data_IF_454527021329
#
_entry.id   IF_454527021329
#
_cell.length_a   1.000
_cell.length_b   1.000
_cell.length_c   1.000
_cell.angle_alpha   90.00
_cell.angle_beta   90.00
_cell.angle_gamma   90.00
#
_symmetry.space_group_name_H-M   'P 1'
#
loop_
_entity.id
_entity.type
_entity.pdbx_description
1 polymer ?
#
# COMPACT_ATOMS: atom_id res chain seq x y z
N UNK A 1 19.19 25.08 -8.32
CA UNK A 1 20.43 26.00 -7.29
C UNK A 1 20.20 27.19 -7.44
N UNK A 2 20.93 27.83 -6.22
CA UNK A 2 20.29 29.30 -5.68
C UNK A 2 19.64 29.62 -5.01
N UNK A 3 18.58 28.70 -4.68
CA UNK A 3 17.38 29.25 -3.95
C UNK A 3 17.60 28.92 -2.86
N UNK A 4 17.23 29.54 -1.77
CA UNK A 4 17.11 29.94 -0.34
C UNK A 4 15.97 30.33 0.34
N UNK A 5 15.02 29.03 0.27
CA UNK A 5 13.83 29.39 0.22
C UNK A 5 13.97 29.71 2.15
N UNK A 6 12.69 30.04 2.07
CA UNK A 6 12.15 30.34 4.17
C UNK A 6 10.93 29.43 4.23
N UNK A 7 9.44 29.44 3.69
CA UNK A 7 8.91 28.79 3.62
C UNK A 7 8.50 27.77 2.33
N UNK A 8 8.31 26.42 2.64
CA UNK A 8 8.03 25.75 1.14
C UNK A 8 6.78 24.73 1.47
N UNK A 9 5.77 25.01 0.45
CA UNK A 9 4.15 23.91 0.70
C UNK A 9 4.74 23.00 -0.23
N UNK A 10 4.14 21.76 -0.40
CA UNK A 10 4.44 20.89 -1.05
C UNK A 10 2.73 20.42 -1.19
N UNK A 11 2.18 20.12 -2.51
CA UNK A 11 0.87 20.18 -2.35
C UNK A 11 0.91 18.97 -3.16
N UNK A 12 0.01 17.63 -2.91
CA UNK A 12 -0.40 16.40 -3.41
C UNK A 12 0.90 15.75 -3.47
N UNK A 13 1.36 15.66 -2.55
CA UNK A 13 3.13 14.78 -2.36
C UNK A 13 3.05 13.71 -2.86
N UNK A 14 1.90 12.62 -3.09
CA UNK A 14 1.76 11.31 -3.34
C UNK A 14 1.53 11.51 -4.54
N UNK A 15 1.63 12.31 -5.50
CA UNK A 15 1.76 12.76 -7.02
C UNK A 15 3.55 12.78 -7.57
N UNK A 16 4.10 13.27 -6.61
CA UNK A 16 5.46 13.86 -7.28
C UNK A 16 6.45 11.96 -7.54
N UNK A 17 6.54 12.52 -8.50
CA UNK A 17 7.12 10.99 -9.11
C UNK A 17 9.34 11.14 -8.85
N UNK A 18 9.78 12.63 -9.04
CA UNK A 18 10.86 13.07 -9.03
C UNK A 18 10.90 13.56 -7.30
N UNK A 19 12.03 12.44 -6.59
CA UNK A 19 12.46 12.64 -5.22
C UNK A 19 13.41 14.82 -5.46
N UNK A 20 14.08 14.53 -6.80
CA UNK A 20 15.45 15.78 -7.00
C UNK A 20 14.58 17.02 -6.61
N UNK A 21 13.28 17.45 -7.21
CA UNK A 21 12.96 18.66 -6.33
C UNK A 21 12.75 18.72 -5.15
N UNK A 22 12.01 17.79 -4.54
CA UNK A 22 11.50 17.71 -2.92
C UNK A 22 13.17 17.81 -1.78
N UNK A 23 14.06 17.38 -2.70
CA UNK A 23 15.86 17.37 -2.24
C UNK A 23 15.91 19.08 -2.40
N UNK A 24 16.25 19.38 -3.34
CA UNK A 24 16.11 20.70 -3.89
C UNK A 24 15.71 21.73 -3.08
N UNK A 25 14.28 21.73 -2.18
CA UNK A 25 13.40 22.11 -1.70
C UNK A 25 14.11 22.36 -0.52
N UNK A 26 14.04 21.17 0.18
CA UNK A 26 14.85 21.59 1.50
C UNK A 26 16.37 21.21 1.86
N UNK A 27 16.74 21.26 0.77
CA UNK A 27 18.49 21.39 0.91
C UNK A 27 18.43 23.04 0.99
N UNK A 28 17.63 24.19 0.15
CA UNK A 28 17.40 25.41 -0.15
C UNK A 28 17.34 25.98 1.43
N UNK A 29 16.72 25.45 1.95
CA UNK A 29 16.30 26.07 3.67
C UNK A 29 17.41 26.05 4.48
N UNK A 30 18.37 25.32 3.98
CA UNK A 30 19.85 24.98 5.08
C UNK A 30 20.30 26.35 5.71
N UNK A 31 19.97 27.52 4.94
CA UNK A 31 20.82 28.20 5.73
C UNK A 31 20.29 30.06 6.43
N UNK A 32 18.64 29.12 6.40
CA UNK A 32 17.45 29.89 7.25
C UNK A 32 17.18 29.52 8.62
N UNK A 33 17.23 30.55 9.94
CA UNK A 33 17.13 30.26 10.91
C UNK A 33 15.79 29.21 11.79
N UNK A 34 14.63 29.59 10.55
CA UNK A 34 13.43 28.97 11.35
C UNK A 34 12.90 28.58 9.61
N UNK A 35 13.65 27.99 9.16
CA UNK A 35 12.39 27.78 7.50
C UNK A 35 11.43 26.73 8.07
N UNK A 36 10.24 26.56 7.50
CA UNK A 36 9.40 25.50 7.45
C UNK A 36 9.09 25.04 6.46
N UNK A 37 9.04 23.43 6.36
CA UNK A 37 8.41 22.89 5.10
C UNK A 37 7.47 21.85 5.50
N UNK A 38 5.81 22.45 4.47
CA UNK A 38 4.53 21.96 4.95
C UNK A 38 4.58 20.98 3.60
N UNK A 39 4.10 19.44 4.17
CA UNK A 39 3.67 18.75 3.07
C UNK A 39 2.25 18.47 3.50
N UNK A 40 1.10 18.57 2.40
CA UNK A 40 -0.17 18.03 2.42
C UNK A 40 -0.23 17.32 1.25
N UNK A 41 -1.41 16.11 1.75
CA UNK A 41 -1.53 15.03 0.42
C UNK A 41 -2.52 14.37 1.22
N UNK A 42 -3.58 13.34 0.43
CA UNK A 42 -4.35 12.21 -0.14
C UNK A 42 -2.90 11.28 0.49
N UNK A 43 -3.55 10.07 0.50
CA UNK A 43 -3.17 8.55 0.20
C UNK A 43 -2.79 8.30 -1.16
N UNK A 44 -3.17 8.66 -2.35
CA UNK A 44 -2.60 8.29 -3.76
C UNK A 44 -2.70 7.10 -3.79
N UNK A 45 -2.04 6.69 -4.99
CA UNK A 45 -2.24 5.21 -5.30
C UNK A 45 -1.17 4.86 -6.09
N UNK A 46 0.22 5.96 -6.12
CA UNK A 46 1.47 5.53 -6.45
C UNK A 46 2.22 5.35 -5.46
N UNK A 47 3.06 3.90 -5.76
CA UNK A 47 4.09 3.24 -4.84
C UNK A 47 5.32 3.53 -4.95
N UNK A 48 6.12 3.50 -4.28
CA UNK A 48 7.88 3.22 -3.74
C UNK A 48 8.17 5.21 -4.62
N UNK A 49 7.46 5.85 -3.89
CA UNK A 49 7.77 7.35 -4.00
C UNK A 49 8.18 7.80 -2.73
N UNK A 50 8.20 9.37 -3.02
CA UNK A 50 8.47 10.19 -1.90
C UNK A 50 8.04 9.91 -0.65
N UNK A 51 6.45 10.07 -1.04
CA UNK A 51 5.13 9.73 0.06
C UNK A 51 5.37 8.73 0.88
N UNK A 52 5.80 7.49 0.31
CA UNK A 52 6.11 6.28 1.30
C UNK A 52 7.19 6.07 2.05
N UNK A 53 8.35 6.93 1.85
CA UNK A 53 8.57 7.05 2.37
C UNK A 53 8.75 8.12 3.78
N UNK A 54 8.02 8.90 3.48
CA UNK A 54 7.33 10.09 4.18
C UNK A 54 6.26 9.47 5.12
N UNK A 55 5.56 9.19 4.73
CA UNK A 55 4.40 8.96 5.41
C UNK A 55 4.97 7.51 6.31
N UNK A 56 5.77 6.39 6.23
CA UNK A 56 6.46 5.72 7.04
C UNK A 56 7.29 6.48 7.90
N UNK A 57 8.08 7.91 7.68
CA UNK A 57 8.57 8.20 8.89
C UNK A 57 7.74 8.76 9.86
N UNK A 58 6.51 9.52 9.14
CA UNK A 58 5.36 9.72 9.94
C UNK A 58 4.71 8.97 10.74
N UNK A 59 4.25 8.05 10.43
CA UNK A 59 3.84 6.86 11.35
C UNK A 59 5.04 6.44 12.55
N UNK A 60 6.17 6.22 12.08
CA UNK A 60 7.48 5.75 13.29
C UNK A 60 7.15 7.22 14.19
N UNK A 61 6.90 8.36 14.42
CA UNK A 61 6.91 9.68 15.24
C UNK A 61 5.72 9.18 15.86
N UNK A 62 4.75 9.38 15.36
CA UNK A 62 3.47 9.33 15.74
C UNK A 62 3.37 7.81 16.65
N UNK A 63 4.01 6.95 16.65
CA UNK A 63 4.12 5.73 17.24
C UNK A 63 5.24 5.59 18.48
N UNK A 64 6.00 6.88 18.31
CA UNK A 64 6.99 6.92 18.96
C UNK A 64 8.39 6.13 19.14
N UNK A 65 8.35 5.76 17.91
CA UNK A 65 9.30 4.56 17.37
C UNK A 65 10.50 5.62 16.97
N UNK A 66 10.36 6.60 16.33
CA UNK A 66 11.14 7.64 16.36
C UNK A 66 10.90 8.93 16.82
N UNK A 67 12.11 9.47 17.38
CA UNK A 67 11.62 10.94 18.36
C UNK A 67 12.61 12.20 17.65
N UNK A 68 11.28 12.65 17.13
CA UNK A 68 12.07 13.99 16.22
C UNK A 68 10.42 15.60 16.74
N UNK A 69 11.52 15.87 17.41
CA UNK A 69 10.83 17.75 18.32
C UNK A 69 10.49 18.83 17.01
N UNK A 70 10.78 18.35 15.88
CA UNK A 70 11.25 19.17 14.78
C UNK A 70 10.05 18.73 13.53
N UNK A 71 9.44 17.68 13.67
CA UNK A 71 8.42 17.07 12.65
C UNK A 71 6.93 16.96 13.62
N UNK A 72 5.92 17.52 12.67
CA UNK A 72 4.78 17.42 12.99
C UNK A 72 4.08 16.54 12.40
N UNK A 73 3.57 15.46 12.07
CA UNK A 73 2.93 14.73 12.06
C UNK A 73 1.36 14.78 11.87
N UNK A 74 0.80 14.97 11.02
CA UNK A 74 -0.78 14.86 11.35
C UNK A 74 -1.53 13.71 10.00
N UNK A 75 -2.23 12.78 10.56
CA UNK A 75 -2.49 11.75 9.87
C UNK A 75 -3.79 11.71 10.11
N UNK A 76 -5.08 11.64 8.92
CA UNK A 76 -6.21 11.64 9.14
C UNK A 76 -6.51 10.86 7.88
N UNK A 77 -7.21 8.65 8.49
CA UNK A 77 -6.85 7.88 7.45
C UNK A 77 -7.94 6.76 8.92
N UNK A 78 -8.67 6.21 7.91
CA UNK A 78 -9.09 5.22 8.24
C UNK A 78 -8.11 3.88 8.52
N UNK A 79 -8.47 3.56 10.00
CA UNK A 79 -7.64 2.18 10.68
C UNK A 79 -7.68 1.42 9.60
N UNK A 80 -8.47 0.83 9.24
CA UNK A 80 -9.06 -0.85 8.46
C UNK A 80 -9.73 -0.43 7.50
N UNK A 81 -9.71 -1.32 6.21
CA UNK A 81 -10.19 -0.99 4.85
C UNK A 81 -11.88 -1.26 5.30
N UNK A 82 -11.95 -2.59 5.79
CA UNK A 82 -13.57 -2.46 6.21
C UNK A 82 -14.30 -1.28 6.93
N UNK A 83 -13.55 -0.28 7.10
CA UNK A 83 -14.18 0.81 8.07
C UNK A 83 -15.06 1.91 7.22
N UNK A 84 -14.63 1.65 5.88
CA UNK A 84 -15.04 2.81 4.68
C UNK A 84 -16.63 2.29 4.69
N UNK A 85 -17.39 1.08 5.16
CA UNK A 85 -18.79 1.24 5.08
C UNK A 85 -19.67 1.19 6.44
N UNK A 86 -18.74 1.27 7.36
CA UNK A 86 -19.47 2.27 8.77
C UNK A 86 -19.67 3.53 8.96
N UNK A 87 -20.37 4.21 8.85
CA UNK A 87 -20.54 5.79 8.41
C UNK A 87 -19.93 6.31 9.92
N UNK A 88 -19.69 5.58 11.37
CA UNK A 88 -19.02 6.14 12.54
C UNK A 88 -17.94 5.98 12.58
N UNK A 89 -17.01 5.74 11.46
CA UNK A 89 -15.48 5.57 11.48
C UNK A 89 -15.27 6.70 10.49
N UNK A 90 -16.09 7.24 9.50
CA UNK A 90 -15.99 8.27 8.87
C UNK A 90 -15.13 9.49 9.28
N UNK A 91 -15.77 9.29 10.31
CA UNK A 91 -14.62 10.79 11.01
C UNK A 91 -13.42 10.59 10.95
N UNK A 92 -12.88 9.48 11.23
CA UNK A 92 -11.53 9.19 11.09
C UNK A 92 -10.51 9.97 10.49
N UNK A 93 -11.08 9.77 9.32
CA UNK A 93 -10.34 10.30 7.61
C UNK A 93 -11.33 11.37 7.09
N UNK A 94 -12.25 12.00 8.19
CA UNK A 94 -12.67 13.22 7.97
C UNK A 94 -12.69 14.07 8.88
N UNK A 95 -11.79 14.34 9.82
CA UNK A 95 -12.48 15.71 10.89
C UNK A 95 -13.34 16.49 10.23
N UNK A 96 -13.22 17.00 9.37
CA UNK A 96 -14.17 18.36 9.33
C UNK A 96 -15.43 17.58 8.76
N UNK A 97 -16.10 16.24 8.73
CA UNK A 97 -16.86 15.68 8.66
C UNK A 97 -18.26 16.36 9.60
N UNK A 98 -19.31 16.72 8.62
CA UNK A 98 -21.03 17.23 9.22
C UNK A 98 -20.81 18.66 8.99
N UNK A 99 -19.11 19.48 9.02
CA UNK A 99 -19.19 21.07 9.27
C UNK A 99 -18.68 21.71 7.89
N UNK A 100 -17.43 20.82 7.59
CA UNK A 100 -16.44 21.23 6.00
C UNK A 100 -17.03 20.26 5.11
N UNK A 101 -17.28 19.07 5.48
CA UNK A 101 -17.78 17.73 4.39
C UNK A 101 -19.13 17.05 4.83
N UNK A 102 -20.05 17.11 3.84
CA UNK A 102 -20.97 16.94 4.23
C UNK A 102 -21.35 15.53 4.26
N UNK A 103 -21.84 14.55 5.70
CA UNK A 103 -22.27 13.37 5.81
C UNK A 103 -23.17 12.66 4.55
N UNK A 104 -23.49 12.99 3.72
CA UNK A 104 -25.14 13.20 2.49
C UNK A 104 -24.16 12.67 1.40
N UNK A 105 -22.83 13.72 1.36
CA UNK A 105 -22.17 13.41 0.31
C UNK A 105 -20.97 12.10 0.40
N UNK A 106 -20.82 12.10 1.71
CA UNK A 106 -20.15 10.88 1.58
C UNK A 106 -20.86 9.26 1.74
N UNK A 107 -21.84 9.42 2.33
CA UNK A 107 -22.86 8.57 1.85
C UNK A 107 -22.97 8.03 0.66
N UNK A 108 -23.55 9.21 -0.37
CA UNK A 108 -23.36 8.85 -1.79
C UNK A 108 -22.69 8.44 -2.55
N UNK A 109 -21.22 8.66 -2.17
CA UNK A 109 -20.38 8.41 -3.25
C UNK A 109 -20.01 6.85 -2.75
N UNK A 110 -19.99 6.75 -1.45
CA UNK A 110 -20.22 4.78 -0.91
C UNK A 110 -21.29 4.49 -1.20
N UNK A 111 -22.51 4.30 -1.60
CA UNK A 111 -23.45 3.51 -2.58
C UNK A 111 -22.72 3.63 -3.82
N UNK A 112 -22.80 4.25 -4.68
CA UNK A 112 -21.88 4.43 -5.29
C UNK A 112 -20.72 3.86 -5.84
N UNK A 113 -19.93 3.30 -4.80
CA UNK A 113 -18.63 3.23 -4.73
C UNK A 113 -18.71 1.53 -4.57
N UNK A 114 -19.98 0.89 -3.87
CA UNK A 114 -20.08 -0.57 -3.99
C UNK A 114 -20.65 -0.93 -5.13
N UNK A 115 -21.32 -0.67 -6.19
CA UNK A 115 -21.17 -1.08 -7.33
C UNK A 115 -20.49 -0.96 -8.49
N UNK A 116 -19.11 -0.18 -8.05
CA UNK A 116 -18.20 0.33 -9.33
C UNK A 116 -16.71 0.18 -8.91
N UNK A 117 -16.32 -0.85 -9.02
CA UNK A 117 -14.74 -1.18 -8.23
C UNK A 117 -13.71 0.25 -8.77
N UNK A 118 -13.97 0.90 -9.88
CA UNK A 118 -13.03 1.42 -10.33
C UNK A 118 -13.22 3.29 -8.99
N UNK A 119 -14.60 3.03 -9.11
CA UNK A 119 -14.72 4.19 -8.47
C UNK A 119 -14.51 3.96 -6.49
N UNK A 120 -14.71 3.03 -6.16
CA UNK A 120 -14.05 2.46 -4.64
C UNK A 120 -12.93 2.80 -4.72
N UNK A 121 -11.59 2.43 -5.71
CA UNK A 121 -10.39 2.61 -5.53
C UNK A 121 -10.02 4.31 -5.06
N UNK A 122 -10.88 5.10 -5.79
CA UNK A 122 -10.79 6.88 -5.48
C UNK A 122 -11.73 7.09 -4.39
N UNK A 123 -12.31 6.24 -3.87
CA UNK A 123 -13.33 6.86 -2.50
C UNK A 123 -11.94 6.39 -1.30
N UNK A 124 -11.54 5.50 -1.64
CA UNK A 124 -10.80 4.55 -0.35
C UNK A 124 -9.41 5.16 -0.64
N UNK A 125 -9.12 6.27 -1.48
CA UNK A 125 -7.72 7.07 -1.45
C UNK A 125 -7.69 8.18 -1.41
N UNK A 126 -9.03 9.03 -1.98
CA UNK A 126 -9.48 10.02 -1.34
C UNK A 126 -10.20 10.71 -0.54
N UNK A 127 -11.37 9.89 -0.30
CA UNK A 127 -11.86 10.14 1.35
C UNK A 127 -11.87 9.29 1.65
N UNK A 128 -10.96 8.84 2.06
CA UNK A 128 -10.72 7.91 3.75
C UNK A 128 -9.40 7.49 3.59
N UNK A 129 -8.18 8.32 2.93
CA UNK A 129 -7.13 7.94 2.68
C UNK A 129 -6.15 6.89 3.13
N UNK A 130 -6.94 5.70 2.66
CA UNK A 130 -6.63 4.17 2.88
C UNK A 130 -5.60 4.37 1.12
N UNK A 131 -4.67 3.28 1.55
CA UNK A 131 -3.39 2.85 0.44
C UNK A 131 -3.61 2.11 -0.17
N UNK A 132 -4.14 2.35 -1.57
CA UNK A 132 -4.49 1.65 -2.47
C UNK A 132 -3.20 1.29 -3.57
N UNK A 133 -2.71 -0.13 -3.82
CA UNK A 133 -1.86 -0.35 -5.23
C UNK A 133 -2.40 0.35 -6.35
N UNK A 134 -1.71 0.41 -7.25
CA UNK A 134 -1.90 0.93 -8.56
C UNK A 134 -2.00 -0.57 -9.57
N UNK A 135 -1.43 -1.47 -8.97
CA UNK A 135 -1.34 -2.68 -10.00
C UNK A 135 -2.81 -3.02 -10.21
N UNK A 136 -3.28 -2.77 -11.92
CA UNK A 136 -4.39 -3.41 -11.86
C UNK A 136 -3.98 -5.27 -11.14
N UNK A 137 -4.47 -4.95 -10.55
CA UNK A 137 -4.45 -6.91 -9.74
C UNK A 137 -5.65 -7.54 -10.89
N UNK A 138 -4.66 -8.29 -11.62
CA UNK A 138 -6.20 -9.34 -12.42
C UNK A 138 -7.02 -10.02 -11.53
N UNK A 139 -6.90 -10.01 -10.61
CA UNK A 139 -7.82 -10.74 -9.37
C UNK A 139 -7.85 -9.53 -8.12
N UNK A 140 -9.00 -9.44 -7.55
CA UNK A 140 -8.98 -8.25 -6.28
C UNK A 140 -8.61 -9.63 -5.24
N UNK A 141 -8.21 -9.01 -4.12
CA UNK A 141 -7.68 -9.33 -2.76
C UNK A 141 -8.94 -10.30 -2.47
N UNK A 142 -10.11 -10.50 -2.20
CA UNK A 142 -11.22 -11.48 -2.00
C UNK A 142 -11.19 -12.83 -2.95
N UNK A 143 -10.64 -12.19 -4.14
CA UNK A 143 -10.58 -13.48 -5.27
C UNK A 143 -9.15 -14.17 -4.91
N UNK A 144 -8.49 -13.74 -4.57
CA UNK A 144 -7.23 -14.15 -4.28
C UNK A 144 -6.96 -15.07 -2.77
N UNK A 145 -7.76 -14.30 -1.66
CA UNK A 145 -7.80 -14.56 -0.24
C UNK A 145 -8.34 -16.28 -0.26
N UNK A 146 -8.14 -17.00 -0.25
CA UNK A 146 -8.75 -18.22 -0.36
C UNK A 146 -8.46 -18.97 0.92
N UNK A 147 -9.10 -19.40 2.13
CA UNK A 147 -8.91 -19.66 3.11
C UNK A 147 -9.25 -21.38 2.97
N UNK A 148 -9.94 -21.88 2.34
CA UNK A 148 -10.18 -23.36 1.57
C UNK A 148 -8.75 -24.01 1.94
N UNK A 149 -8.82 -25.11 2.82
CA UNK A 149 -8.26 -25.82 3.45
C UNK A 149 -8.71 -27.56 2.50
N UNK A 150 -7.25 -28.29 1.71
CA UNK A 150 -8.12 -29.45 1.78
C UNK A 150 -6.46 -30.44 2.01
N UNK A 151 -7.08 -31.88 2.00
CA UNK A 151 -6.35 -32.62 2.31
C UNK A 151 -5.70 -33.03 1.15
N UNK A 152 -4.31 -33.06 0.44
CA UNK A 152 -3.25 -33.55 -0.30
C UNK A 152 -3.86 -35.31 -0.66
N UNK A 153 -4.33 -36.33 0.44
CA UNK A 153 -4.05 -37.47 0.38
C UNK A 153 -5.13 -37.60 -0.72
N UNK A 154 -5.97 -36.86 -0.51
CA UNK A 154 -7.83 -37.15 -1.24
C UNK A 154 -7.33 -36.78 -2.65
N UNK A 155 -6.03 -36.29 -2.86
CA UNK A 155 -5.93 -36.26 -4.35
C UNK A 155 -5.11 -37.22 -5.08
N UNK A 156 -4.51 -37.80 -4.58
CA UNK A 156 -3.66 -39.06 -5.09
C UNK A 156 -4.40 -40.08 -5.74
N UNK A 157 -3.67 -40.27 -6.99
CA UNK A 157 -4.09 -40.71 -7.93
C UNK A 157 -5.00 -39.93 -8.96
N UNK A 158 -5.33 -38.77 -8.61
CA UNK A 158 -5.93 -38.08 -10.14
C UNK A 158 -5.17 -37.36 -10.81
N UNK A 159 -5.47 -37.19 -11.96
CA UNK A 159 -4.76 -36.46 -13.25
C UNK A 159 -4.20 -35.47 -12.98
N UNK A 160 -3.32 -34.79 -12.55
CA UNK A 160 -2.94 -33.42 -12.75
C UNK A 160 -2.10 -32.93 -13.75
N UNK A 161 -1.75 -31.47 -14.03
CA UNK A 161 -0.90 -30.54 -14.92
C UNK A 161 -0.05 -30.08 -13.93
N UNK A 162 1.42 -30.17 -14.59
CA UNK A 162 2.37 -29.42 -13.47
C UNK A 162 2.54 -28.33 -14.45
N UNK A 163 3.54 -27.27 -14.08
CA UNK A 163 4.07 -26.29 -14.51
C UNK A 163 4.98 -25.66 -13.74
N UNK A 164 6.11 -25.03 -14.54
CA UNK A 164 6.93 -24.88 -13.74
C UNK A 164 7.79 -23.31 -14.21
N UNK A 165 7.77 -22.43 -13.62
CA UNK A 165 8.26 -20.84 -13.81
C UNK A 165 10.26 -20.86 -13.25
N UNK A 166 11.02 -21.16 -14.30
CA UNK A 166 11.96 -20.45 -13.67
C UNK A 166 12.65 -19.25 -13.90
N UNK A 167 13.20 -19.01 -12.36
CA UNK A 167 13.98 -17.79 -12.67
C UNK A 167 15.71 -17.82 -12.73
N UNK A 168 16.23 -17.12 -13.48
CA UNK A 168 17.65 -16.91 -13.55
C UNK A 168 18.55 -15.99 -13.02
N UNK A 169 17.48 -14.67 -12.13
CA UNK A 169 18.09 -13.95 -11.89
C UNK A 169 17.77 -13.49 -10.45
N UNK A 170 16.81 -12.88 -10.42
CA UNK A 170 15.92 -12.00 -9.39
C UNK A 170 14.67 -12.41 -8.90
N UNK A 171 13.63 -13.56 -9.70
CA UNK A 171 12.79 -13.70 -9.27
C UNK A 171 12.97 -15.08 -8.24
N UNK A 172 11.39 -15.58 -8.13
CA UNK A 172 11.67 -17.08 -7.26
C UNK A 172 11.08 -18.18 -8.57
N UNK A 173 11.85 -19.04 -8.41
CA UNK A 173 11.25 -20.45 -9.44
C UNK A 173 10.15 -21.13 -8.99
N UNK A 174 9.15 -20.69 -9.09
CA UNK A 174 8.20 -21.57 -8.90
C UNK A 174 7.90 -22.66 -9.69
N UNK A 175 7.14 -24.23 -8.86
CA UNK A 175 6.46 -24.70 -9.34
C UNK A 175 5.08 -25.34 -8.63
N UNK A 176 4.06 -25.27 -10.12
CA UNK A 176 2.77 -25.65 -9.94
C UNK A 176 2.15 -27.06 -9.92
N UNK A 177 0.99 -27.71 -9.40
CA UNK A 177 1.06 -28.65 -9.88
C UNK A 177 -0.82 -28.75 -9.95
N UNK A 178 -1.90 -28.27 -10.81
CA UNK A 178 -3.19 -28.15 -10.80
C UNK A 178 -3.42 -29.58 -11.31
N UNK A 179 -5.36 -30.09 -10.27
CA UNK A 179 -5.88 -31.53 -10.17
C UNK A 179 -7.20 -30.80 -10.35
N UNK A 180 -7.96 -30.89 -10.91
CA UNK A 180 -9.32 -31.04 -11.36
C UNK A 180 -10.16 -32.23 -10.38
N UNK A 181 -11.35 -32.47 -9.51
CA UNK A 181 -11.59 -33.28 -8.91
C UNK A 181 -12.75 -32.57 -8.60
N UNK A 182 -13.87 -33.33 -8.62
CA UNK A 182 -15.73 -33.11 -8.01
C UNK A 182 -15.86 -31.81 -8.63
N UNK A 183 -15.66 -30.97 -9.87
CA UNK A 183 -15.89 -29.87 -9.90
C UNK A 183 -15.13 -28.88 -9.82
N UNK A 184 -14.14 -29.03 -8.57
CA UNK A 184 -13.25 -28.20 -8.09
C UNK A 184 -12.04 -28.24 -8.70
N UNK A 185 -11.19 -27.07 -8.56
CA UNK A 185 -9.93 -26.99 -8.92
C UNK A 185 -8.59 -26.56 -7.78
N UNK A 186 -7.86 -28.05 -7.57
CA UNK A 186 -6.98 -27.58 -6.22
C UNK A 186 -5.54 -27.37 -7.24
N UNK A 187 -4.84 -26.29 -6.26
CA UNK A 187 -3.26 -25.80 -6.82
C UNK A 187 -2.71 -25.87 -5.61
N UNK A 188 -1.21 -26.66 -5.70
CA UNK A 188 0.04 -26.91 -5.10
C UNK A 188 0.87 -26.07 -5.73
N UNK A 189 1.23 -25.48 -4.75
CA UNK A 189 2.62 -24.33 -5.42
C UNK A 189 3.87 -24.52 -4.43
N UNK A 190 4.95 -24.83 -5.00
CA UNK A 190 5.77 -24.68 -4.26
C UNK A 190 7.26 -23.56 -5.23
N UNK A 191 7.26 -22.57 -4.21
CA UNK A 191 8.77 -21.49 -4.45
C UNK A 191 9.54 -22.25 -3.92
N UNK A 192 10.79 -21.17 -4.76
CA UNK A 192 12.14 -22.24 -4.20
C UNK A 192 13.05 -20.81 -4.35
N UNK A 193 13.91 -20.54 -3.76
CA UNK A 193 15.14 -19.06 -3.32
C UNK A 193 16.18 -20.12 -3.19
N UNK A 194 17.25 -18.96 -3.72
CA UNK A 194 18.85 -18.98 -3.69
C UNK A 194 18.72 -18.89 -1.67
N UNK A 195 19.86 -19.56 -1.53
CA UNK A 195 20.18 -19.12 -0.09
C UNK A 195 20.89 -17.58 0.17
N UNK A 196 21.44 -17.30 -0.75
CA UNK A 196 21.96 -15.46 -0.71
C UNK A 196 20.40 -14.48 -0.80
N UNK A 197 19.49 -15.35 -1.07
CA UNK A 197 18.60 -13.87 -1.46
C UNK A 197 18.30 -13.25 0.35
N UNK A 198 18.27 -13.18 1.38
CA UNK A 198 18.10 -12.75 2.46
C UNK A 198 19.37 -11.80 2.73
N UNK A 199 20.51 -11.61 1.49
CA UNK A 199 21.24 -10.61 1.15
C UNK A 199 20.46 -9.26 0.47
N UNK A 200 19.13 -9.68 -0.21
CA UNK A 200 18.87 -8.68 -1.08
C UNK A 200 17.30 -8.58 -0.96
N UNK A 201 16.74 -9.23 0.76
CA UNK A 201 15.70 -8.68 1.27
C UNK A 201 15.20 -7.21 1.65
N UNK A 202 16.64 -6.65 1.87
CA UNK A 202 17.03 -5.26 2.11
C UNK A 202 16.29 -4.25 0.32
N UNK A 203 16.90 -4.58 -0.44
CA UNK A 203 16.84 -4.12 -1.64
C UNK A 203 15.73 -4.33 -2.71
N UNK A 204 15.13 -5.39 -2.20
CA UNK A 204 13.96 -6.13 -2.88
C UNK A 204 12.56 -5.68 -1.60
N UNK A 205 13.01 -5.40 -0.62
CA UNK A 205 11.67 -5.07 0.55
C UNK A 205 10.56 -6.02 0.95
N UNK A 206 11.42 -7.37 0.53
CA UNK A 206 10.59 -8.38 0.73
C UNK A 206 10.80 -9.15 2.13
N UNK A 207 10.42 -9.32 3.44
CA UNK A 207 10.26 -10.38 3.99
C UNK A 207 10.57 -11.98 3.78
N UNK A 208 11.31 -11.63 2.86
CA UNK A 208 11.60 -13.60 2.68
C UNK A 208 12.52 -14.54 3.36
N UNK A 209 12.89 -14.24 4.82
CA UNK A 209 12.72 -14.99 5.94
C UNK A 209 11.48 -15.96 6.39
N UNK A 210 10.80 -14.41 6.08
CA UNK A 210 9.08 -15.05 6.65
C UNK A 210 8.78 -16.39 5.90
N UNK A 211 9.05 -16.26 4.65
CA UNK A 211 8.12 -16.68 3.61
C UNK A 211 9.27 -18.71 3.61
N UNK A 212 10.27 -18.39 4.07
CA UNK A 212 10.70 -19.76 4.09
C UNK A 212 10.64 -20.54 4.83
N UNK A 213 9.26 -20.36 5.80
CA UNK A 213 9.38 -21.48 7.09
C UNK A 213 7.63 -21.72 6.24
#
# INVERSE_FOLDING_TARGET
DGLNAHFVVIDELHSIKDRALYEVMKQSMGSRRQPILVMITTAGTIRENIFDDTYDYACNVVDGIVKDDNYLPIIYELDHREEWLDPEMWIKANPGLGTIKKLKYLQDIVERAKADKKMLKTVLTKDFNLRETNIESWLSFDDINNRETFNIEDLRGCFAVGGADLSSTTDLTCATILIAKGGKKYVLQKYFMPNTINARAKEDRVPYDIWRD
#
